data_IF_320115058918
#
_entry.id   IF_320115058918
#
_cell.length_a   1.000
_cell.length_b   1.000
_cell.length_c   1.000
_cell.angle_alpha   90.00
_cell.angle_beta   90.00
_cell.angle_gamma   90.00
#
_symmetry.space_group_name_H-M   'P 1'
#
loop_
_entity.id
_entity.type
_entity.pdbx_description
1 polymer ?
#
# COMPACT_ATOMS: atom_id res chain seq x y z
N UNK A 1 23.15 -28.19 0.22
CA UNK A 1 23.68 -26.60 0.72
C UNK A 1 23.50 -26.07 -0.34
N UNK A 2 24.02 -26.05 -1.62
CA UNK A 2 24.01 -25.58 -3.13
C UNK A 2 22.50 -25.76 -3.20
N UNK A 3 21.80 -26.95 -3.68
CA UNK A 3 20.58 -26.88 -3.87
C UNK A 3 19.37 -26.08 -3.02
N UNK A 4 19.54 -26.33 -1.93
CA UNK A 4 18.71 -24.96 -1.10
C UNK A 4 18.75 -23.24 -1.02
N UNK A 5 20.43 -23.36 -1.65
CA UNK A 5 20.62 -21.71 -2.26
C UNK A 5 20.10 -21.58 -3.60
N UNK A 6 20.32 -22.47 -4.80
CA UNK A 6 19.54 -22.31 -5.84
C UNK A 6 18.00 -22.29 -5.92
N UNK A 7 17.38 -22.60 -4.96
CA UNK A 7 16.16 -22.98 -4.63
C UNK A 7 15.80 -21.26 -3.92
N UNK A 8 16.08 -20.96 -3.49
CA UNK A 8 16.53 -19.41 -2.67
C UNK A 8 16.53 -18.41 -3.86
N UNK A 9 17.77 -18.60 -4.41
CA UNK A 9 17.83 -17.37 -5.84
C UNK A 9 16.78 -17.34 -6.66
N UNK A 10 15.89 -18.79 -6.68
CA UNK A 10 14.38 -19.11 -7.49
C UNK A 10 13.61 -17.91 -7.07
N UNK A 11 13.51 -17.98 -5.73
CA UNK A 11 12.32 -17.62 -5.04
C UNK A 11 12.18 -16.15 -5.40
N UNK A 12 13.68 -15.78 -5.08
CA UNK A 12 13.92 -14.08 -4.98
C UNK A 12 13.55 -13.12 -6.32
N UNK A 13 14.09 -14.47 -7.37
CA UNK A 13 14.01 -13.84 -9.02
C UNK A 13 12.24 -13.68 -9.04
N UNK A 14 11.46 -15.09 -9.14
CA UNK A 14 10.22 -15.01 -8.97
C UNK A 14 9.61 -13.82 -8.26
N UNK A 15 10.08 -13.78 -7.02
CA UNK A 15 9.55 -12.32 -5.99
C UNK A 15 9.63 -10.64 -6.96
N UNK A 16 10.84 -10.80 -7.25
CA UNK A 16 11.22 -9.87 -8.18
C UNK A 16 10.59 -9.42 -9.03
N UNK A 17 10.27 -10.65 -10.30
CA UNK A 17 9.12 -10.41 -11.07
C UNK A 17 7.21 -9.91 -10.75
N UNK A 18 7.30 -10.88 -9.57
CA UNK A 18 6.08 -10.64 -9.18
C UNK A 18 5.81 -9.22 -8.46
N UNK A 19 6.58 -8.58 -8.01
CA UNK A 19 6.50 -6.93 -7.10
C UNK A 19 6.93 -5.68 -8.46
N UNK A 20 7.37 -6.34 -9.36
CA UNK A 20 7.71 -5.37 -11.08
C UNK A 20 6.35 -5.38 -11.53
N UNK A 21 5.59 -6.43 -12.03
CA UNK A 21 4.18 -6.34 -12.48
C UNK A 21 3.02 -5.79 -11.92
N UNK A 22 3.39 -6.20 -10.71
CA UNK A 22 2.25 -5.74 -9.84
C UNK A 22 2.59 -4.11 -9.36
N UNK A 23 3.39 -3.45 -9.79
CA UNK A 23 3.71 -2.21 -9.72
C UNK A 23 3.58 -1.55 -10.65
N UNK A 24 3.83 -2.11 -11.92
CA UNK A 24 3.60 -1.45 -13.37
C UNK A 24 1.65 -1.73 -13.49
N UNK A 25 1.43 -2.76 -12.78
CA UNK A 25 -0.18 -2.94 -13.38
C UNK A 25 -0.63 -1.50 -12.31
N UNK A 26 -0.50 -1.58 -10.97
CA UNK A 26 -1.00 -0.32 -10.61
C UNK A 26 -0.51 1.15 -11.31
N UNK A 27 0.53 1.48 -12.06
CA UNK A 27 0.97 2.65 -12.43
C UNK A 27 0.03 2.35 -14.04
N UNK A 28 -0.31 1.49 -15.00
CA UNK A 28 -1.57 1.87 -15.43
C UNK A 28 -2.64 1.89 -15.42
N UNK A 29 -3.23 1.66 -14.46
CA UNK A 29 -4.72 1.87 -13.98
C UNK A 29 -4.76 3.17 -13.04
N UNK A 30 -3.02 3.91 -12.69
CA UNK A 30 -3.12 5.31 -12.44
C UNK A 30 -3.20 6.42 -13.50
N UNK A 31 -3.32 5.60 -14.79
CA UNK A 31 -3.70 7.29 -16.05
C UNK A 31 -4.63 6.62 -16.56
N UNK A 32 -5.31 5.75 -16.42
CA UNK A 32 -7.18 5.65 -16.54
C UNK A 32 -7.72 7.06 -16.35
N UNK A 33 -7.59 8.14 -16.86
CA UNK A 33 -8.38 9.17 -16.89
C UNK A 33 -9.27 9.74 -15.50
N UNK A 34 -8.56 11.03 -14.60
CA UNK A 34 -8.77 11.94 -14.03
C UNK A 34 -9.97 12.31 -14.34
N UNK A 35 -11.33 11.88 -14.81
CA UNK A 35 -12.27 12.79 -15.08
C UNK A 35 -12.88 13.40 -13.33
N UNK A 36 -12.86 14.41 -13.09
CA UNK A 36 -13.56 14.90 -11.69
C UNK A 36 -14.64 14.14 -11.34
N UNK A 37 -15.22 13.56 -11.65
CA UNK A 37 -16.30 12.54 -11.07
C UNK A 37 -16.16 10.72 -10.29
N UNK A 38 -14.61 10.61 -11.12
CA UNK A 38 -14.19 9.34 -11.00
C UNK A 38 -12.66 9.49 -10.84
N UNK A 39 -12.55 8.99 -9.34
CA UNK A 39 -11.24 9.03 -9.12
C UNK A 39 -10.89 8.14 -7.84
N UNK A 40 -9.74 7.67 -7.64
CA UNK A 40 -9.03 6.44 -6.76
C UNK A 40 -7.90 7.24 -5.51
N UNK A 41 -8.21 7.40 -4.41
CA UNK A 41 -7.79 8.19 -3.39
C UNK A 41 -6.52 6.89 -2.72
N UNK A 42 -5.45 7.14 -2.79
CA UNK A 42 -4.45 5.89 -3.06
C UNK A 42 -3.68 5.87 -1.81
N UNK A 43 -2.71 5.12 -1.18
CA UNK A 43 -1.49 5.24 0.02
C UNK A 43 -0.84 6.05 -0.77
N UNK A 44 0.25 6.71 0.60
CA UNK A 44 0.59 7.82 0.11
C UNK A 44 2.00 7.32 -1.08
N UNK A 45 2.16 7.95 -2.68
CA UNK A 45 3.32 8.17 -3.35
C UNK A 45 4.26 7.49 -2.43
N UNK A 46 4.72 8.46 -1.71
CA UNK A 46 5.89 8.22 -0.86
C UNK A 46 6.49 6.72 -0.22
N UNK A 47 4.78 6.33 0.38
CA UNK A 47 5.09 5.15 1.24
C UNK A 47 5.05 3.95 0.47
N UNK A 48 4.77 4.38 -1.15
CA UNK A 48 4.94 3.20 -1.72
C UNK A 48 6.30 2.94 -2.37
N UNK A 49 7.22 4.16 -2.97
CA UNK A 49 8.44 4.36 -3.37
C UNK A 49 9.63 3.93 -2.18
N UNK A 50 9.23 4.10 -0.82
CA UNK A 50 10.12 3.96 0.19
C UNK A 50 10.34 2.54 0.32
N UNK A 51 8.71 1.46 0.63
CA UNK A 51 8.92 0.32 0.25
C UNK A 51 9.55 -0.24 -0.81
N UNK A 52 9.50 0.47 -2.17
CA UNK A 52 10.33 -0.23 -3.05
C UNK A 52 11.64 0.11 -2.87
N UNK A 53 12.03 1.07 -2.65
CA UNK A 53 13.80 1.25 -2.32
C UNK A 53 13.84 -0.28 -1.34
N UNK A 54 13.11 -0.03 -0.39
CA UNK A 54 13.92 -1.42 0.96
C UNK A 54 13.94 -2.40 -0.09
N UNK A 55 12.73 -2.87 -0.62
CA UNK A 55 12.71 -4.22 -1.65
C UNK A 55 14.18 -3.96 -2.55
N UNK A 56 13.98 -3.21 -3.51
CA UNK A 56 15.65 -3.25 -3.96
C UNK A 56 16.64 -3.37 -3.65
N UNK A 57 17.00 -2.36 -2.27
CA UNK A 57 17.70 -2.94 -1.42
C UNK A 57 18.16 -4.42 -0.86
N UNK A 58 16.99 -4.87 -0.44
CA UNK A 58 17.01 -6.21 0.21
C UNK A 58 17.47 -7.25 -0.78
N UNK A 59 17.49 -7.07 -1.81
CA UNK A 59 17.55 -7.80 -3.37
C UNK A 59 19.47 -7.50 -3.77
N UNK A 60 19.35 -6.64 -3.71
CA UNK A 60 21.15 -6.22 -4.00
C UNK A 60 21.48 -6.45 -2.72
N UNK A 61 21.15 -6.68 -1.83
CA UNK A 61 22.31 -6.93 -0.17
C UNK A 61 22.20 -8.60 -0.26
N UNK A 62 20.87 -8.95 -0.67
CA UNK A 62 20.58 -11.03 -0.79
C UNK A 62 21.65 -11.40 -2.06
N UNK A 63 22.13 -10.43 -2.75
CA UNK A 63 22.60 -11.07 -3.99
C UNK A 63 24.20 -10.73 -3.80
N UNK A 64 24.67 -9.80 -3.44
CA UNK A 64 25.83 -9.63 -2.66
C UNK A 64 26.35 -10.97 -1.34
N UNK A 65 25.43 -10.94 -0.76
CA UNK A 65 25.72 -11.90 0.71
C UNK A 65 25.52 -13.08 -0.07
N UNK A 66 25.00 -13.56 -1.30
CA UNK A 66 24.95 -15.09 -1.33
C UNK A 66 25.90 -15.36 -2.29
N UNK A 67 26.67 -14.42 -3.23
CA UNK A 67 27.90 -14.36 -3.72
C UNK A 67 29.04 -14.77 -2.78
N UNK A 68 29.39 -13.64 -1.88
CA UNK A 68 30.42 -14.17 -0.89
C UNK A 68 29.75 -15.75 0.17
N UNK A 69 29.03 -15.77 0.09
CA UNK A 69 28.29 -16.97 1.08
C UNK A 69 28.85 -18.59 0.07
N UNK A 70 28.46 -18.17 -1.63
CA UNK A 70 29.02 -19.29 -2.34
C UNK A 70 30.39 -19.43 -2.83
N UNK A 71 31.13 -18.60 -2.46
CA UNK A 71 32.56 -18.26 -2.16
C UNK A 71 33.48 -18.86 -1.03
N UNK A 72 32.63 -18.96 -0.27
CA UNK A 72 33.13 -19.85 1.09
C UNK A 72 33.58 -18.65 2.05
N UNK A 73 33.05 -17.33 2.31
CA UNK A 73 33.36 -16.52 2.98
C UNK A 73 33.45 -16.66 4.29
N UNK A 74 34.17 -16.81 5.48
CA UNK A 74 33.64 -17.28 6.65
C UNK A 74 32.72 -16.25 7.31
N UNK A 75 33.07 -14.56 6.83
CA UNK A 75 32.68 -13.32 7.69
C UNK A 75 30.87 -13.19 6.92
N UNK A 76 30.59 -14.49 5.96
CA UNK A 76 29.13 -14.35 5.70
C UNK A 76 28.37 -15.85 6.34
N UNK A 77 27.88 -15.45 7.02
CA UNK A 77 27.03 -16.74 7.42
C UNK A 77 25.30 -16.60 6.94
N UNK A 78 24.55 -17.77 6.86
CA UNK A 78 23.63 -17.99 6.37
C UNK A 78 22.44 -17.10 7.26
N UNK A 79 22.77 -16.53 8.47
CA UNK A 79 21.87 -15.11 8.92
C UNK A 79 21.57 -13.92 7.65
N UNK A 80 22.75 -13.78 7.63
CA UNK A 80 22.94 -12.42 6.20
C UNK A 80 22.22 -12.88 5.16
N UNK A 81 22.12 -13.71 4.68
CA UNK A 81 21.05 -14.52 3.81
C UNK A 81 19.62 -14.43 4.03
N UNK A 82 19.08 -14.70 5.50
CA UNK A 82 17.77 -14.52 5.99
C UNK A 82 17.46 -12.96 6.29
N UNK A 83 18.62 -12.47 6.65
CA UNK A 83 18.39 -10.83 7.17
C UNK A 83 17.70 -9.99 5.81
N UNK A 84 18.55 -10.31 5.00
CA UNK A 84 18.16 -9.53 3.56
C UNK A 84 17.26 -10.00 2.79
N UNK A 85 16.60 -11.30 3.25
CA UNK A 85 15.53 -11.77 2.50
C UNK A 85 14.46 -11.48 3.26
N UNK A 86 14.39 -11.25 4.77
CA UNK A 86 13.24 -11.08 5.53
C UNK A 86 12.80 -9.01 5.16
N UNK A 87 14.45 -8.04 5.35
CA UNK A 87 14.18 -6.97 5.14
C UNK A 87 13.68 -6.42 3.55
N UNK A 88 13.96 -7.60 2.55
CA UNK A 88 13.32 -7.20 1.06
C UNK A 88 11.86 -7.68 1.36
N UNK A 89 11.13 -8.97 1.68
CA UNK A 89 10.43 -9.73 1.46
C UNK A 89 9.15 -8.23 2.66
N UNK A 90 9.77 -7.26 3.32
CA UNK A 90 8.67 -6.61 4.57
C UNK A 90 8.70 -5.24 3.14
N UNK A 91 9.72 -4.86 2.29
CA UNK A 91 9.76 -4.00 1.10
C UNK A 91 8.72 -4.01 0.44
N UNK A 92 8.63 -5.79 -0.24
CA UNK A 92 7.81 -5.82 -0.98
C UNK A 92 6.20 -5.92 -0.38
N UNK A 93 6.10 -6.50 0.37
CA UNK A 93 4.53 -6.47 1.49
C UNK A 93 4.20 -5.13 0.79
N UNK A 94 5.03 -4.18 1.30
CA UNK A 94 5.07 -2.73 1.44
C UNK A 94 3.96 -2.28 -0.32
N UNK A 95 5.04 -2.93 -1.12
CA UNK A 95 4.47 -2.18 -2.42
C UNK A 95 3.48 -2.51 -3.10
N UNK A 96 3.42 -4.12 -2.19
CA UNK A 96 1.92 -4.56 -2.83
C UNK A 96 0.83 -3.99 -1.99
N UNK A 97 1.19 -3.82 -0.56
CA UNK A 97 -0.26 -3.34 0.09
C UNK A 97 -0.53 -1.50 -0.29
N UNK A 98 -0.02 -0.89 -0.54
CA UNK A 98 -0.05 0.43 -0.99
C UNK A 98 -0.66 0.33 -2.30
N UNK A 99 -0.44 -0.74 -3.59
CA UNK A 99 -0.54 -0.72 -5.08
C UNK A 99 -2.30 -1.42 -4.65
N UNK A 100 -2.46 -2.34 -3.97
CA UNK A 100 -3.56 -2.52 -3.56
C UNK A 100 -4.65 -1.85 -3.08
N UNK A 101 -4.22 -1.22 -2.05
CA UNK A 101 -4.82 -0.21 -1.26
C UNK A 101 -5.37 1.23 -1.79
N UNK A 102 -6.98 1.20 -1.36
CA UNK A 102 -7.24 2.25 -2.08
C UNK A 102 -8.62 2.50 -1.78
N UNK A 103 -9.43 4.13 -2.18
CA UNK A 103 -11.06 3.87 -1.96
C UNK A 103 -11.23 4.49 -3.46
N UNK A 104 -11.79 3.99 -4.07
CA UNK A 104 -12.37 4.84 -5.67
C UNK A 104 -13.47 5.11 -5.26
N UNK A 105 -14.28 6.20 -5.58
CA UNK A 105 -14.63 7.03 -5.46
C UNK A 105 -15.30 7.44 -6.79
N UNK A 106 -16.54 6.56 -7.18
CA UNK A 106 -17.60 6.87 -8.18
C UNK A 106 -18.54 7.85 -7.50
N UNK A 107 -19.79 9.06 -8.59
CA UNK A 107 -20.34 9.83 -7.92
C UNK A 107 -21.72 9.42 -7.01
N UNK A 108 -21.56 8.03 -6.75
CA UNK A 108 -23.39 7.49 -6.20
C UNK A 108 -22.55 6.11 -5.01
N UNK A 109 -20.97 5.76 -5.60
CA UNK A 109 -20.42 4.41 -4.59
C UNK A 109 -19.07 4.47 -4.36
N UNK A 110 -18.49 4.25 -3.56
CA UNK A 110 -17.40 4.02 -2.79
C UNK A 110 -16.99 2.68 -2.92
N UNK A 111 -16.12 2.64 -3.58
CA UNK A 111 -15.26 1.19 -3.37
C UNK A 111 -14.44 1.20 -2.91
N UNK A 112 -14.12 0.61 -1.65
CA UNK A 112 -13.18 0.21 -0.81
C UNK A 112 -11.90 -1.22 -0.98
N UNK A 113 -11.06 -0.68 -1.42
CA UNK A 113 -9.96 -1.58 -1.56
C UNK A 113 -8.98 -2.09 -0.89
N UNK A 114 -8.99 -3.56 -0.43
CA UNK A 114 -7.77 -3.78 0.76
C UNK A 114 -7.14 -5.19 0.56
N UNK A 115 -6.00 -5.04 0.80
CA UNK A 115 -5.07 -6.29 0.87
C UNK A 115 -6.29 -7.85 1.49
N UNK A 116 -6.64 -7.27 2.16
CA UNK A 116 -7.11 -8.67 2.62
C UNK A 116 -8.69 -8.90 3.12
N UNK A 117 -9.06 -7.66 2.81
CA UNK A 117 -11.04 -7.69 2.77
C UNK A 117 -11.46 -7.65 1.88
N UNK A 118 -12.92 -8.59 0.98
CA UNK A 118 -13.93 -8.37 0.41
C UNK A 118 -13.30 -6.98 -0.26
N UNK A 119 -14.32 -6.83 -1.29
CA UNK A 119 -13.88 -5.26 -1.96
C UNK A 119 -15.01 -5.42 -1.44
N UNK A 120 -15.61 -4.04 -0.60
CA UNK A 120 -16.71 -2.89 0.02
C UNK A 120 -17.16 -2.12 -1.07
N UNK A 121 -18.71 -2.03 -1.71
CA UNK A 121 -18.90 -1.24 -2.42
C UNK A 121 -20.10 -0.41 -1.14
N UNK A 122 -20.02 0.77 -1.00
CA UNK A 122 -20.76 1.11 -0.20
C UNK A 122 -21.24 2.40 -1.03
N UNK A 123 -22.75 3.14 -0.87
CA UNK A 123 -23.47 3.94 -1.77
C UNK A 123 -22.82 5.08 -0.41
N UNK A 124 -22.15 6.19 -1.41
CA UNK A 124 -22.04 7.55 -0.61
C UNK A 124 -22.91 8.17 0.54
N UNK A 125 -24.22 8.19 0.23
CA UNK A 125 -25.24 8.00 1.00
C UNK A 125 -25.74 7.18 2.42
N UNK A 126 -24.66 6.27 2.56
CA UNK A 126 -24.75 4.96 3.50
C UNK A 126 -23.21 5.85 4.67
N UNK A 127 -22.92 6.85 4.48
CA UNK A 127 -22.47 7.31 4.95
C UNK A 127 -22.68 8.33 6.06
N UNK A 128 -22.53 7.86 6.85
CA UNK A 128 -23.57 8.61 7.84
C UNK A 128 -22.14 9.61 9.03
N UNK A 129 -21.09 9.58 9.07
CA UNK A 129 -20.68 10.86 10.01
C UNK A 129 -18.77 10.37 9.23
N UNK A 130 -18.12 11.51 9.35
CA UNK A 130 -16.62 11.99 9.03
C UNK A 130 -15.60 12.35 10.61
N UNK A 131 -15.23 11.53 10.67
CA UNK A 131 -14.15 12.15 11.56
C UNK A 131 -12.81 12.09 11.26
N UNK A 132 -12.38 13.60 11.69
CA UNK A 132 -11.04 14.07 11.07
C UNK A 132 -10.30 13.49 12.59
N UNK A 133 -9.26 13.00 12.65
CA UNK A 133 -8.38 12.60 13.81
C UNK A 133 -7.12 13.69 13.92
N UNK A 134 -6.41 13.41 15.03
CA UNK A 134 -5.11 14.77 15.56
C UNK A 134 -4.44 14.78 14.44
N UNK A 135 -4.30 13.60 13.51
CA UNK A 135 -3.20 13.72 12.06
C UNK A 135 -3.54 13.91 10.98
N UNK A 136 -4.74 15.02 11.05
CA UNK A 136 -5.82 14.97 9.69
C UNK A 136 -6.50 13.41 9.15
N UNK A 137 -6.00 12.74 9.84
CA UNK A 137 -6.34 10.93 8.89
C UNK A 137 -7.79 11.52 8.96
N UNK A 138 -8.52 11.28 8.28
CA UNK A 138 -10.11 11.01 7.74
C UNK A 138 -10.37 9.84 8.09
N UNK A 139 -11.49 10.00 9.33
CA UNK A 139 -12.21 7.86 9.74
C UNK A 139 -13.58 8.10 8.53
N UNK A 140 -13.83 7.20 7.98
CA UNK A 140 -15.46 6.87 7.42
C UNK A 140 -16.04 6.14 8.29
N UNK A 141 -17.36 6.81 8.57
CA UNK A 141 -18.32 5.77 9.03
C UNK A 141 -19.23 5.42 8.84
N UNK A 142 -19.91 3.92 9.02
CA UNK A 142 -21.76 3.82 8.09
C UNK A 142 -22.47 4.67 9.11
N UNK A 143 -23.85 4.81 9.07
CA UNK A 143 -24.75 5.11 9.58
C UNK A 143 -24.90 4.02 10.98
N UNK A 144 -24.03 3.27 11.06
CA UNK A 144 -24.69 2.67 12.04
C UNK A 144 -23.28 2.70 13.33
N UNK A 145 -22.47 3.73 13.01
CA UNK A 145 -21.68 4.00 13.77
C UNK A 145 -20.02 3.18 13.73
N UNK A 146 -20.16 2.12 12.51
CA UNK A 146 -18.85 1.26 11.92
C UNK A 146 -18.12 1.50 11.74
N UNK A 147 -16.62 1.62 11.84
CA UNK A 147 -15.46 2.23 11.56
C UNK A 147 -15.33 1.35 9.60
N UNK A 148 -15.14 2.19 8.77
CA UNK A 148 -15.30 1.80 6.96
C UNK A 148 -13.86 2.23 6.90
N UNK A 149 -13.36 3.07 6.96
CA UNK A 149 -12.01 3.01 6.97
C UNK A 149 -11.43 4.00 7.04
N UNK A 150 -9.89 4.29 7.78
CA UNK A 150 -9.00 5.26 8.14
C UNK A 150 -8.03 5.56 7.13
N UNK A 151 -8.69 6.77 6.22
CA UNK A 151 -7.90 7.62 4.92
C UNK A 151 -6.31 8.34 5.34
N UNK A 152 -5.22 7.88 5.21
CA UNK A 152 -4.30 9.15 5.68
C UNK A 152 -4.41 10.83 4.58
N UNK A 153 -3.77 11.81 5.67
CA UNK A 153 -3.71 13.37 5.50
C UNK A 153 -2.59 13.19 3.71
N UNK A 154 -1.95 12.45 3.90
CA UNK A 154 -0.71 12.04 2.98
C UNK A 154 -1.18 11.45 1.72
N UNK A 155 -2.80 10.70 1.94
CA UNK A 155 -3.27 10.28 0.46
C UNK A 155 -3.62 10.54 -0.61
N UNK A 156 -2.88 10.16 -2.28
CA UNK A 156 -2.86 10.96 -3.04
C UNK A 156 -4.51 11.16 -3.36
N UNK A 157 -4.87 12.08 -3.61
CA UNK A 157 -6.36 12.73 -4.12
C UNK A 157 -7.72 13.24 -2.35
N UNK A 158 -6.66 13.05 -1.46
CA UNK A 158 -6.91 13.00 0.16
C UNK A 158 -8.25 14.52 0.03
N UNK A 159 -7.48 15.84 -0.61
CA UNK A 159 -8.61 17.06 -0.59
C UNK A 159 -9.80 16.72 -1.36
N UNK A 160 -9.79 16.31 -2.81
CA UNK A 160 -10.52 15.78 -3.86
C UNK A 160 -11.83 15.35 -2.92
N UNK A 161 -11.66 14.54 -1.89
CA UNK A 161 -12.51 13.48 -1.18
C UNK A 161 -13.46 14.48 -0.04
N UNK A 162 -12.11 14.87 0.55
CA UNK A 162 -12.77 15.67 1.62
C UNK A 162 -13.81 16.99 1.01
N UNK A 163 -13.53 17.29 0.24
CA UNK A 163 -14.59 18.44 -0.43
C UNK A 163 -15.39 17.91 -1.01
N UNK A 164 -16.09 16.72 -1.79
CA UNK A 164 -16.94 16.16 -1.66
C UNK A 164 -17.72 15.59 -0.84
N UNK A 165 -17.18 15.23 0.17
CA UNK A 165 -18.18 14.65 1.81
C UNK A 165 -18.62 16.15 2.18
N UNK A 166 -18.04 17.48 2.15
CA UNK A 166 -18.76 18.80 2.05
C UNK A 166 -19.63 18.86 1.51
N UNK A 167 -19.60 18.97 -0.12
CA UNK A 167 -20.47 18.86 -0.62
C UNK A 167 -22.09 18.57 -0.43
N UNK A 168 -21.86 17.08 -0.80
CA UNK A 168 -22.53 16.14 0.26
C UNK A 168 -23.51 16.36 1.57
N UNK A 169 -22.83 17.09 2.24
CA UNK A 169 -23.38 17.92 3.80
C UNK A 169 -23.34 16.60 5.00
N UNK A 170 -22.24 15.94 4.71
CA UNK A 170 -22.14 14.57 5.34
C UNK A 170 -21.84 15.59 7.02
N UNK A 171 -22.32 14.78 7.98
CA UNK A 171 -21.59 15.30 9.01
C UNK A 171 -19.99 14.79 9.28
N UNK A 172 -19.51 16.68 9.34
CA UNK A 172 -17.71 15.88 9.63
C UNK A 172 -17.36 16.58 10.77
N UNK A 173 -16.72 15.75 11.69
CA UNK A 173 -16.62 16.30 13.21
C UNK A 173 -14.38 16.46 13.09
N UNK A 174 -14.41 17.42 13.46
CA UNK A 174 -12.99 17.55 13.37
C UNK A 174 -12.63 17.10 15.23
N UNK A 175 -12.16 16.09 15.35
CA UNK A 175 -10.94 16.00 16.51
C UNK A 175 -9.94 17.01 17.08
N UNK A 176 -10.46 17.87 17.96
CA UNK A 176 -9.88 19.09 18.51
C UNK A 176 -8.62 18.47 19.00
N UNK A 177 -7.11 19.22 19.14
CA UNK A 177 -6.21 19.12 20.13
C UNK A 177 -6.70 19.47 21.50
N UNK A 178 -7.35 18.83 22.30
CA UNK A 178 -6.57 19.19 24.02
C UNK A 178 -5.24 18.45 24.23
#
# INVERSE_FOLDING_TARGET
MIETIIRYIVIAIVLGVIGEVISHLSSKTTNENISTTYYRVKAPAVLKYACMSQFVLGMIMFLVFSYFYLKGNETVEMGHLYVSSIFGGIGLYGVIWASIWGVKVDDSQLEIHRIFHVKKVLCITDIGQVIIDKKDAMILYDKKGKKLIKIDALSDNYDHLLNLLKSKKIKISKKHLK
#
